data_IF_621638243232
#
_entry.id   IF_621638243232
#
_cell.length_a   1.000
_cell.length_b   1.000
_cell.length_c   1.000
_cell.angle_alpha   90.00
_cell.angle_beta   90.00
_cell.angle_gamma   90.00
#
_symmetry.space_group_name_H-M   'P 1'
#
loop_
_entity.id
_entity.type
_entity.pdbx_description
1 polymer ?
#
# COMPACT_ATOMS: atom_id res chain seq x y z
N UNK A 1 -34.09 -18.79 5.68
CA UNK A 1 -33.14 -18.86 4.37
C UNK A 1 -31.86 -18.76 5.26
N UNK A 2 -30.78 -19.63 5.67
CA UNK A 2 -29.78 -19.20 6.61
C UNK A 2 -29.05 -19.14 5.98
N UNK A 3 -28.48 -17.29 6.17
CA UNK A 3 -27.37 -16.76 6.00
C UNK A 3 -26.02 -17.67 6.35
N UNK A 4 -24.97 -18.63 6.48
CA UNK A 4 -24.23 -19.30 7.37
C UNK A 4 -22.78 -18.18 7.14
N UNK A 5 -22.80 -17.10 8.41
CA UNK A 5 -21.45 -16.76 8.49
C UNK A 5 -20.24 -18.08 8.88
N UNK A 6 -19.64 -18.38 7.89
CA UNK A 6 -18.16 -19.38 8.55
C UNK A 6 -17.05 -18.46 8.26
N UNK A 7 -16.51 -18.25 9.78
CA UNK A 7 -15.04 -18.00 9.90
C UNK A 7 -14.96 -18.13 11.25
N UNK A 8 -13.66 -19.62 11.17
CA UNK A 8 -13.38 -20.27 12.41
C UNK A 8 -13.85 -20.83 13.54
N UNK A 9 -13.82 -21.98 13.70
CA UNK A 9 -14.07 -23.19 14.35
C UNK A 9 -15.18 -23.07 15.52
N UNK A 10 -16.53 -23.39 15.85
CA UNK A 10 -17.22 -23.08 16.73
C UNK A 10 -18.04 -21.87 16.92
N UNK A 11 -18.83 -21.67 15.87
CA UNK A 11 -20.18 -21.24 16.05
C UNK A 11 -21.72 -21.88 15.93
N UNK A 12 -22.36 -22.13 17.22
CA UNK A 12 -23.52 -22.93 17.04
C UNK A 12 -24.72 -22.03 17.49
N UNK A 13 -25.33 -21.39 16.19
CA UNK A 13 -26.67 -20.43 16.36
C UNK A 13 -27.80 -21.37 16.97
N UNK A 14 -28.42 -20.85 17.82
CA UNK A 14 -29.55 -21.35 18.91
C UNK A 14 -30.38 -20.31 17.93
N UNK A 15 -31.95 -21.38 18.22
CA UNK A 15 -32.88 -21.16 17.19
C UNK A 15 -33.59 -19.95 18.03
N UNK A 16 -33.13 -18.09 18.03
CA UNK A 16 -33.58 -17.41 19.17
C UNK A 16 -32.67 -16.50 19.25
N UNK A 17 -32.84 -15.53 18.88
CA UNK A 17 -32.41 -14.17 19.36
C UNK A 17 -30.68 -13.82 19.64
N UNK A 18 -29.62 -15.40 20.00
CA UNK A 18 -28.73 -15.49 20.56
C UNK A 18 -27.51 -16.30 20.05
N UNK A 19 -26.49 -15.56 19.73
CA UNK A 19 -24.98 -16.03 19.80
C UNK A 19 -24.64 -16.86 20.58
N UNK A 20 -23.96 -17.93 20.59
CA UNK A 20 -23.16 -19.07 21.83
C UNK A 20 -21.77 -19.29 21.38
N UNK A 21 -20.78 -18.67 22.18
CA UNK A 21 -19.32 -18.82 22.15
C UNK A 21 -19.23 -19.83 23.40
N UNK A 22 -18.36 -20.94 22.94
CA UNK A 22 -17.51 -21.48 24.05
C UNK A 22 -16.60 -21.13 24.42
N UNK A 23 -16.02 -20.37 25.88
CA UNK A 23 -14.38 -20.00 26.06
C UNK A 23 -13.90 -20.74 26.91
N UNK A 24 -13.08 -21.95 26.87
CA UNK A 24 -12.69 -22.62 28.10
C UNK A 24 -13.49 -23.85 28.76
N UNK A 25 -14.10 -24.52 27.92
CA UNK A 25 -15.55 -25.03 28.15
C UNK A 25 -17.03 -24.65 28.96
N UNK A 26 -16.94 -23.09 29.08
CA UNK A 26 -18.37 -22.28 29.42
C UNK A 26 -18.86 -22.05 28.19
N UNK A 27 -19.90 -22.00 28.38
CA UNK A 27 -21.29 -21.57 27.52
C UNK A 27 -21.50 -20.35 27.96
N UNK A 28 -20.65 -19.45 27.36
CA UNK A 28 -21.33 -17.91 26.92
C UNK A 28 -22.07 -17.43 25.81
N UNK A 29 -23.58 -16.99 26.29
CA UNK A 29 -24.51 -16.81 25.31
C UNK A 29 -24.20 -15.55 25.16
N UNK A 30 -24.05 -14.58 24.02
CA UNK A 30 -24.38 -13.56 23.51
C UNK A 30 -25.92 -13.08 22.92
N UNK A 31 -26.54 -11.89 23.50
CA UNK A 31 -27.62 -11.73 22.62
C UNK A 31 -26.86 -11.18 21.25
N UNK A 32 -28.07 -11.47 20.19
CA UNK A 32 -27.40 -11.47 18.60
C UNK A 32 -27.54 -9.49 18.52
N UNK A 33 -28.41 -9.05 19.25
CA UNK A 33 -28.32 -7.81 19.33
C UNK A 33 -27.12 -6.71 19.78
N UNK A 34 -26.59 -7.18 20.72
CA UNK A 34 -25.38 -7.02 21.32
C UNK A 34 -24.39 -7.11 20.15
N UNK A 35 -23.97 -8.39 19.73
CA UNK A 35 -23.13 -8.54 18.87
C UNK A 35 -23.47 -7.17 17.69
N UNK A 36 -24.74 -7.46 16.91
CA UNK A 36 -24.45 -6.75 15.90
C UNK A 36 -24.63 -4.98 16.38
N UNK A 37 -24.65 -4.82 17.76
CA UNK A 37 -24.32 -3.54 17.96
C UNK A 37 -23.13 -3.23 18.34
N UNK A 38 -22.09 -4.12 18.65
CA UNK A 38 -20.45 -3.97 18.45
C UNK A 38 -20.23 -4.11 17.19
N UNK A 39 -20.80 -4.67 16.21
CA UNK A 39 -19.79 -4.74 14.76
C UNK A 39 -20.77 -3.17 14.30
N UNK A 40 -21.47 -2.69 14.55
CA UNK A 40 -22.02 -1.32 13.74
C UNK A 40 -21.41 -0.14 14.57
N UNK A 41 -20.85 -0.24 15.40
CA UNK A 41 -19.97 0.60 16.03
C UNK A 41 -18.66 0.78 15.54
N UNK A 42 -17.84 -0.59 15.10
CA UNK A 42 -16.82 -0.74 14.55
C UNK A 42 -16.74 -0.46 13.05
N UNK A 43 -18.01 -0.58 12.73
CA UNK A 43 -18.05 0.01 11.44
C UNK A 43 -18.22 1.56 11.13
N UNK A 44 -18.58 2.15 12.31
CA UNK A 44 -19.08 3.50 12.58
C UNK A 44 -17.27 4.27 12.27
N UNK A 45 -16.35 3.56 13.28
CA UNK A 45 -15.03 3.99 13.93
C UNK A 45 -14.40 3.57 12.93
N UNK A 46 -14.55 2.77 11.93
CA UNK A 46 -13.83 2.08 10.14
C UNK A 46 -14.29 3.41 9.26
N UNK A 47 -15.37 3.76 9.76
CA UNK A 47 -15.67 4.76 8.58
C UNK A 47 -15.34 6.20 8.87
N UNK A 48 -15.35 6.41 10.06
CA UNK A 48 -14.63 7.67 10.39
C UNK A 48 -13.24 7.71 9.81
N UNK A 49 -12.43 6.67 10.74
CA UNK A 49 -10.97 6.75 10.20
C UNK A 49 -10.82 6.37 8.52
N UNK A 50 -11.61 5.88 7.39
CA UNK A 50 -11.85 6.41 6.14
C UNK A 50 -11.68 7.09 5.64
N UNK A 51 -12.90 8.21 6.76
CA UNK A 51 -13.16 9.43 5.88
C UNK A 51 -11.94 10.58 6.52
N UNK A 52 -11.49 10.09 7.04
CA UNK A 52 -10.08 10.96 7.77
C UNK A 52 -9.13 11.50 6.51
N UNK A 53 -9.29 10.05 5.33
CA UNK A 53 -8.37 10.10 4.26
C UNK A 53 -9.14 10.25 3.25
N UNK A 54 -9.67 11.46 2.86
CA UNK A 54 -10.66 11.48 1.72
C UNK A 54 -9.80 11.54 -0.07
N UNK A 55 -8.30 11.74 0.22
CA UNK A 55 -7.50 11.84 -0.82
C UNK A 55 -7.33 10.13 -0.83
N UNK A 56 -6.87 10.03 -2.21
CA UNK A 56 -6.29 8.28 -2.77
C UNK A 56 -5.13 8.12 -2.12
N UNK A 57 -4.60 7.70 -1.77
CA UNK A 57 -2.94 6.69 -1.21
C UNK A 57 -2.40 6.49 -2.30
N UNK A 58 -1.37 6.98 -3.09
CA UNK A 58 -0.32 6.24 -3.78
C UNK A 58 1.08 5.57 -3.28
N UNK A 59 1.07 4.54 -3.38
CA UNK A 59 2.96 4.05 -3.31
C UNK A 59 3.70 4.05 -4.76
N UNK A 60 4.32 5.12 -4.38
CA UNK A 60 5.81 4.66 -5.90
C UNK A 60 6.11 3.54 -5.76
N UNK A 61 6.68 2.83 -6.74
CA UNK A 61 7.78 1.50 -6.70
C UNK A 61 8.29 1.69 -8.00
N UNK A 62 9.81 1.65 -8.02
CA UNK A 62 10.30 1.53 -8.75
C UNK A 62 12.29 1.88 -8.70
N UNK A 63 12.68 1.84 -9.17
CA UNK A 63 14.31 1.78 -9.20
C UNK A 63 14.46 3.33 -8.95
N UNK A 64 15.42 4.03 -7.79
CA UNK A 64 15.65 5.26 -7.12
C UNK A 64 17.07 5.88 -7.94
N UNK A 65 17.44 5.16 -8.64
CA UNK A 65 18.39 5.95 -9.95
C UNK A 65 17.71 6.89 -10.87
N UNK A 66 16.39 6.67 -11.04
CA UNK A 66 15.96 7.48 -11.83
C UNK A 66 15.17 8.81 -11.01
N UNK A 67 15.92 9.59 -9.90
CA UNK A 67 15.34 9.88 -9.17
C UNK A 67 14.57 11.70 -9.49
N UNK A 68 15.07 11.75 -10.70
CA UNK A 68 14.30 13.02 -11.39
C UNK A 68 12.57 12.47 -12.24
N UNK A 69 12.60 11.54 -12.02
CA UNK A 69 11.35 10.67 -12.64
C UNK A 69 10.69 11.20 -11.11
N UNK A 70 11.38 10.17 -9.84
CA UNK A 70 10.54 10.25 -8.86
C UNK A 70 10.24 11.75 -8.22
N UNK A 71 11.26 12.51 -8.36
CA UNK A 71 11.01 14.18 -8.10
C UNK A 71 9.57 14.48 -8.85
N UNK A 72 9.51 14.20 -10.47
CA UNK A 72 8.75 15.04 -11.15
C UNK A 72 6.85 14.35 -10.75
N UNK A 73 7.00 12.99 -10.65
CA UNK A 73 5.91 11.89 -10.36
C UNK A 73 5.39 12.34 -9.11
N UNK A 74 6.05 12.56 -8.10
CA UNK A 74 5.64 12.67 -6.71
C UNK A 74 5.03 14.03 -6.51
N UNK A 75 5.48 15.26 -7.57
CA UNK A 75 5.04 16.68 -7.50
C UNK A 75 3.65 16.43 -8.18
N UNK A 76 3.83 16.11 -9.34
CA UNK A 76 2.62 15.51 -9.80
C UNK A 76 1.58 14.94 -9.32
N UNK A 77 2.00 14.00 -8.81
CA UNK A 77 0.42 13.20 -8.06
C UNK A 77 0.19 13.82 -6.77
N UNK A 78 1.11 14.67 -6.20
CA UNK A 78 0.38 15.29 -4.95
C UNK A 78 -0.24 16.54 -5.46
N UNK A 79 0.21 16.92 -6.44
CA UNK A 79 -0.92 18.42 -6.98
C UNK A 79 -2.18 17.62 -7.53
N UNK A 80 -2.20 16.44 -8.18
CA UNK A 80 -3.55 15.76 -8.55
C UNK A 80 -4.31 15.45 -7.31
N UNK A 81 -4.01 15.94 -6.01
CA UNK A 81 -4.10 15.65 -4.45
C UNK A 81 -4.32 14.47 -3.76
N UNK A 82 -3.83 13.70 -4.15
CA UNK A 82 -3.16 12.32 -3.73
C UNK A 82 -2.53 12.65 -2.62
N UNK A 83 -1.83 11.67 -1.50
CA UNK A 83 -1.24 11.23 -0.80
C UNK A 83 0.08 10.48 -1.18
N UNK A 84 0.84 10.97 -1.22
CA UNK A 84 2.00 9.90 -2.26
C UNK A 84 2.75 9.31 -1.11
N UNK A 85 3.14 8.56 -1.07
CA UNK A 85 4.40 7.56 -0.27
C UNK A 85 5.62 6.69 -1.41
N UNK A 86 6.58 7.76 -0.98
CA UNK A 86 7.66 7.53 -2.18
C UNK A 86 8.67 7.05 -0.87
N UNK A 87 10.02 6.58 -1.62
CA UNK A 87 10.86 6.33 -0.87
C UNK A 87 11.96 7.55 -0.27
N UNK A 88 12.55 7.03 0.66
CA UNK A 88 12.99 8.35 1.83
C UNK A 88 14.46 8.07 2.33
N UNK A 89 14.98 7.73 1.27
CA UNK A 89 16.79 6.99 1.02
C UNK A 89 17.24 6.43 0.12
N UNK A 90 18.09 6.91 -0.74
CA UNK A 90 18.68 7.50 -1.93
C UNK A 90 19.79 6.51 -2.07
N UNK A 91 19.80 5.19 -1.87
CA UNK A 91 21.35 4.36 -1.56
C UNK A 91 22.04 4.63 -3.02
N UNK A 92 21.21 4.58 -4.63
CA UNK A 92 22.03 5.12 -5.70
C UNK A 92 23.22 6.34 -5.57
N UNK A 93 22.60 7.66 -5.19
CA UNK A 93 22.74 9.14 -4.98
C UNK A 93 23.88 9.38 -3.78
N UNK A 94 23.56 8.32 -2.73
CA UNK A 94 24.20 8.86 -1.28
C UNK A 94 25.43 8.12 -1.42
N UNK A 95 25.59 7.44 -2.60
CA UNK A 95 27.18 6.76 -2.58
C UNK A 95 27.49 6.13 -1.48
N UNK A 96 26.59 5.30 -0.17
CA UNK A 96 26.73 4.67 0.66
C UNK A 96 25.68 3.92 0.24
N UNK A 97 26.01 2.23 -0.17
CA UNK A 97 24.96 1.47 -0.02
C UNK A 97 24.66 0.74 1.29
N UNK A 98 23.17 0.98 1.55
CA UNK A 98 23.06 0.21 3.01
C UNK A 98 23.76 -1.04 3.14
N UNK A 99 23.93 -1.28 4.07
CA UNK A 99 24.00 -3.03 4.34
C UNK A 99 23.00 -3.98 4.36
N UNK A 100 23.27 -5.38 4.01
CA UNK A 100 21.90 -6.09 3.42
C UNK A 100 21.07 -5.85 4.61
N UNK A 101 21.23 -6.14 6.13
CA UNK A 101 20.38 -5.63 7.03
C UNK A 101 19.21 -4.38 6.67
N UNK A 102 19.87 -3.36 6.48
CA UNK A 102 19.34 -2.08 6.25
C UNK A 102 19.00 -2.43 4.55
N UNK A 103 19.22 -2.97 3.77
CA UNK A 103 18.49 -2.88 2.85
C UNK A 103 17.17 -3.95 2.74
N UNK A 104 17.07 -5.19 3.42
CA UNK A 104 16.29 -6.14 4.13
C UNK A 104 14.92 -5.07 4.91
N UNK A 105 15.26 -4.33 5.74
CA UNK A 105 14.54 -3.60 6.43
C UNK A 105 13.79 -2.35 5.74
N UNK A 106 14.45 -1.83 4.84
CA UNK A 106 13.69 -1.03 3.75
C UNK A 106 13.01 -1.69 2.65
N UNK A 107 13.44 -2.93 2.01
CA UNK A 107 12.58 -3.55 1.64
C UNK A 107 11.31 -3.87 2.12
N UNK A 108 11.13 -4.27 3.49
CA UNK A 108 10.14 -4.55 4.47
C UNK A 108 9.04 -3.28 4.61
N UNK A 109 9.89 -2.15 5.14
CA UNK A 109 9.37 -1.08 4.76
C UNK A 109 8.49 -0.44 3.63
N UNK A 110 8.63 -0.60 2.40
CA UNK A 110 8.44 -0.68 1.61
C UNK A 110 6.58 -1.48 1.03
N UNK A 111 7.28 -2.48 1.40
CA UNK A 111 5.82 -3.11 1.42
C UNK A 111 4.65 -3.01 2.75
N UNK A 112 5.38 -2.68 3.60
CA UNK A 112 3.63 -1.82 4.50
C UNK A 112 3.25 -0.16 3.75
N UNK A 113 4.24 0.40 2.98
CA UNK A 113 3.67 1.26 2.42
C UNK A 113 2.57 1.29 1.18
N UNK A 114 3.00 -0.16 0.37
CA UNK A 114 1.80 -0.54 -0.31
C UNK A 114 0.66 -1.73 0.67
N UNK A 115 1.52 -1.81 1.59
CA UNK A 115 0.43 -1.93 2.71
C UNK A 115 -1.42 -1.03 2.88
N UNK A 116 -0.56 0.30 3.27
CA UNK A 116 -1.56 1.54 3.08
C UNK A 116 -2.18 1.98 2.05
N UNK A 117 -1.30 1.78 0.67
CA UNK A 117 -2.05 2.52 -0.29
C UNK A 117 -3.05 2.04 -1.21
N UNK A 118 -3.94 2.83 -1.92
CA UNK A 118 -5.54 2.52 -2.49
C UNK A 118 -4.97 1.97 -3.80
N UNK A 119 -3.66 2.53 -4.32
CA UNK A 119 -2.77 1.82 -5.52
C UNK A 119 -1.18 1.85 -5.69
N UNK A 120 -0.78 1.40 -6.86
CA UNK A 120 0.69 1.29 -6.66
C UNK A 120 0.74 2.12 -8.21
N UNK A 121 2.08 3.14 -8.22
CA UNK A 121 2.27 3.56 -9.11
C UNK A 121 4.41 3.22 -9.43
N UNK A 122 4.25 2.60 -10.79
CA UNK A 122 5.29 1.73 -11.15
C UNK A 122 6.00 2.96 -12.08
N UNK A 123 7.38 3.33 -11.61
CA UNK A 123 7.97 4.24 -12.30
C UNK A 123 9.51 3.30 -13.21
N UNK A 124 8.61 2.62 -14.11
CA UNK A 124 9.73 1.39 -15.32
C UNK A 124 10.06 2.63 -16.28
N UNK A 125 10.99 3.57 -15.98
CA UNK A 125 11.11 4.39 -17.14
C UNK A 125 12.28 3.66 -18.34
N UNK A 126 11.47 3.63 -19.35
CA UNK A 126 12.18 3.02 -20.42
C UNK A 126 12.01 1.50 -20.42
N UNK A 127 11.22 0.95 -19.38
CA UNK A 127 10.66 -0.37 -19.24
C UNK A 127 11.70 -0.96 -18.56
N UNK A 128 12.54 -0.37 -17.79
CA UNK A 128 13.41 -0.78 -16.89
C UNK A 128 13.05 -0.83 -15.36
N UNK A 129 12.71 -2.54 -14.92
CA UNK A 129 12.39 -2.98 -13.56
C UNK A 129 13.72 -4.16 -12.57
N UNK A 130 13.70 -3.23 -11.82
CA UNK A 130 14.81 -3.99 -10.80
C UNK A 130 14.20 -4.89 -10.17
N UNK A 131 14.96 -5.46 -10.00
CA UNK A 131 14.72 -6.81 -8.63
C UNK A 131 13.65 -7.12 -7.49
N UNK A 132 14.11 -5.86 -6.58
CA UNK A 132 13.48 -5.43 -5.08
C UNK A 132 12.17 -4.23 -6.07
N UNK A 133 11.83 -3.55 -7.02
CA UNK A 133 10.74 -3.09 -7.65
C UNK A 133 9.65 -4.49 -8.52
N UNK A 134 10.19 -5.20 -8.52
CA UNK A 134 9.40 -6.60 -9.31
C UNK A 134 9.11 -7.03 -7.77
N UNK A 135 10.13 -7.51 -7.09
CA UNK A 135 9.13 -8.20 -5.72
C UNK A 135 8.08 -7.26 -5.13
N UNK A 136 8.12 -5.80 -5.26
CA UNK A 136 7.27 -5.07 -4.47
C UNK A 136 5.78 -4.73 -5.37
N UNK A 137 5.81 -5.25 -6.83
CA UNK A 137 4.76 -5.50 -7.75
C UNK A 137 4.53 -6.68 -7.75
N UNK A 138 5.05 -8.06 -7.68
CA UNK A 138 4.11 -9.16 -7.34
C UNK A 138 3.44 -9.20 -5.76
N UNK A 139 4.13 -8.38 -4.74
CA UNK A 139 3.54 -8.23 -3.64
C UNK A 139 1.96 -7.41 -3.65
N UNK A 140 2.09 -6.20 -4.41
CA UNK A 140 0.94 -5.74 -4.39
C UNK A 140 -0.43 -6.30 -5.21
N UNK A 141 0.18 -6.97 -6.38
CA UNK A 141 -0.78 -7.80 -7.08
C UNK A 141 -1.60 -9.12 -6.43
N UNK A 142 -0.45 -9.96 -5.61
CA UNK A 142 -1.20 -10.71 -4.59
C UNK A 142 -2.08 -10.09 -3.15
N UNK A 143 -1.71 -8.85 -2.57
CA UNK A 143 -3.19 -8.23 -1.85
C UNK A 143 -4.26 -7.47 -2.65
N UNK A 144 -4.16 -7.64 -4.37
CA UNK A 144 -5.21 -7.08 -5.21
C UNK A 144 -4.94 -5.41 -5.22
N UNK A 145 -4.00 -5.13 -4.64
CA UNK A 145 -3.93 -4.05 -5.41
C UNK A 145 -3.59 -3.38 -6.62
N UNK A 146 -4.42 -2.23 -6.86
CA UNK A 146 -4.13 -1.80 -8.32
C UNK A 146 -3.21 -1.20 -9.41
N UNK A 147 -2.33 -2.05 -9.76
CA UNK A 147 -0.81 -1.42 -10.45
C UNK A 147 -1.02 -0.39 -11.90
N UNK A 148 -0.49 0.62 -11.84
CA UNK A 148 -0.38 0.97 -13.12
C UNK A 148 1.63 1.72 -13.36
N UNK A 149 1.86 1.86 -14.48
CA UNK A 149 2.87 1.55 -15.34
C UNK A 149 2.81 2.77 -16.05
N UNK A 150 4.42 3.73 -15.58
CA UNK A 150 4.60 4.94 -16.20
C UNK A 150 4.57 4.69 -17.50
N UNK A 151 5.29 3.46 -18.29
CA UNK A 151 5.11 3.24 -19.30
C UNK A 151 4.12 3.41 -20.12
N UNK A 152 3.25 2.49 -19.53
CA UNK A 152 1.87 2.35 -20.20
C UNK A 152 0.76 4.02 -20.49
N UNK A 153 1.06 4.69 -19.38
CA UNK A 153 0.26 6.05 -19.28
C UNK A 153 1.58 7.09 -20.35
N UNK A 154 2.09 6.98 -20.37
CA UNK A 154 3.32 7.78 -21.01
C UNK A 154 4.50 6.72 -21.70
N UNK A 155 4.17 6.49 -23.00
CA UNK A 155 4.75 5.69 -23.38
C UNK A 155 6.31 6.10 -24.02
N UNK A 156 6.06 7.43 -24.23
CA UNK A 156 7.76 7.95 -24.25
C UNK A 156 8.20 8.93 -23.82
N UNK A 157 7.68 8.53 -22.55
CA UNK A 157 8.55 9.10 -21.24
C UNK A 157 10.16 8.86 -21.23
N UNK A 158 10.93 10.14 -20.87
CA UNK A 158 12.03 9.67 -20.60
C UNK A 158 12.41 10.57 -19.33
N UNK A 159 13.78 10.00 -18.57
CA UNK A 159 14.18 10.77 -17.65
C UNK A 159 14.83 12.07 -18.04
N UNK A 160 14.07 12.74 -17.39
CA UNK A 160 15.08 14.48 -18.08
C UNK A 160 16.40 14.74 -17.36
N UNK A 161 17.79 14.64 -17.78
CA UNK A 161 18.95 15.39 -17.13
C UNK A 161 18.51 16.26 -15.94
N UNK A 162 19.67 15.62 -14.99
CA UNK A 162 19.81 16.56 -14.22
C UNK A 162 19.93 18.27 -14.24
N UNK A 163 19.20 19.05 -13.77
CA UNK A 163 19.79 20.39 -14.13
C UNK A 163 20.71 21.06 -13.79
N UNK A 164 21.47 20.14 -12.49
CA UNK A 164 22.93 21.02 -12.02
C UNK A 164 23.51 20.05 -13.38
N UNK A 165 23.88 19.08 -14.04
CA UNK A 165 24.39 18.33 -14.92
C UNK A 165 24.62 19.31 -15.85
N UNK A 166 23.41 19.39 -16.50
CA UNK A 166 23.33 20.45 -17.95
C UNK A 166 24.20 21.32 -17.76
N UNK A 167 24.07 22.26 -16.73
CA UNK A 167 24.37 23.58 -16.27
C UNK A 167 26.11 23.22 -16.01
N UNK A 168 26.22 21.89 -15.37
CA UNK A 168 27.96 22.07 -15.62
C UNK A 168 28.61 21.47 -16.65
N UNK A 169 27.78 20.62 -17.44
CA UNK A 169 28.51 20.26 -19.08
C UNK A 169 28.39 21.52 -20.34
N UNK A 170 27.36 22.71 -19.50
CA UNK A 170 27.53 23.69 -20.34
C UNK A 170 28.60 24.95 -19.80
N UNK A 171 29.45 24.79 -19.30
CA UNK A 171 30.75 25.40 -18.75
C UNK A 171 31.91 24.90 -19.52
#
# INVERSE_FOLDING_TARGET
MMQKYLAGEDLLQICGQGLMKRIDGHPEVYLVTEVDAALAEKDEEIAVLKARFTAPIVCMCGSTRFKQTWITENARLTGEGNIVLSVGLWGHHERKDPDEQTKEALDDLHRRKIDLCDWVWVLDVGGYIGESTKNEIEYAEKLGRLVRYLSVEYPYYQEASDPLLEQIAAL
#
